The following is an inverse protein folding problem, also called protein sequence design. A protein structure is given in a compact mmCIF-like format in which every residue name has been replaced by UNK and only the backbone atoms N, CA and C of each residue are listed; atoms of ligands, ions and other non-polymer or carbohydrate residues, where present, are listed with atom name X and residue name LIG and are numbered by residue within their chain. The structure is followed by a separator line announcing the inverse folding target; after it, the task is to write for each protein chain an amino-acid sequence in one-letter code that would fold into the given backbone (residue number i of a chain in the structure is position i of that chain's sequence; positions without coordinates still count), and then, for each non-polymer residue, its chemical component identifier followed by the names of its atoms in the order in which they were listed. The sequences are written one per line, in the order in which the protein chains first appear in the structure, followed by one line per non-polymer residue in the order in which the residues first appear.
data_IF_907616928875
#
_entry.id   IF_907616928875
#
_cell.length_a   1.000
_cell.length_b   1.000
_cell.length_c   1.000
_cell.angle_alpha   90.00
_cell.angle_beta   90.00
_cell.angle_gamma   90.00
#
_symmetry.space_group_name_H-M   'P 1'
#
loop_
_entity.id
_entity.type
_entity.pdbx_description
1 polymer ?
#
# COMPACT_ATOMS: atom_id res chain seq x y z
N UNK A 1 -7.21 -13.26 22.68
CA UNK A 1 -6.63 -11.80 22.20
C UNK A 1 -7.30 -10.55 22.29
N UNK A 2 -7.26 -9.57 23.16
CA UNK A 2 -7.91 -8.35 23.05
C UNK A 2 -8.18 -8.20 22.09
N UNK A 3 -9.17 -8.08 20.73
CA UNK A 3 -9.46 -7.61 19.93
C UNK A 3 -8.62 -6.20 19.44
N UNK A 4 -8.22 -6.41 18.48
CA UNK A 4 -6.69 -5.81 18.03
C UNK A 4 -7.45 -4.24 17.21
N UNK A 5 -8.40 -3.01 18.47
CA UNK A 5 -8.52 -1.93 18.37
C UNK A 5 -7.65 -1.23 17.86
N UNK A 6 -7.06 -0.93 16.17
CA UNK A 6 -6.71 -0.41 15.60
C UNK A 6 -6.74 0.96 15.95
N UNK A 7 -5.54 1.84 17.39
CA UNK A 7 -5.01 2.81 17.94
C UNK A 7 -4.89 3.71 16.60
N UNK A 8 -6.00 4.58 15.42
CA UNK A 8 -5.24 5.15 14.66
C UNK A 8 -5.49 6.76 15.16
N UNK A 9 -4.65 7.63 14.95
CA UNK A 9 -5.02 9.06 15.68
C UNK A 9 -5.27 9.42 13.68
N UNK A 10 -6.88 9.85 13.55
CA UNK A 10 -8.12 10.81 12.88
C UNK A 10 -7.00 11.68 12.43
N UNK A 11 -6.38 12.14 12.91
CA UNK A 11 -6.21 13.64 12.99
C UNK A 11 -5.21 13.59 12.39
N UNK A 12 -4.26 13.02 11.74
CA UNK A 12 -3.14 12.67 10.69
C UNK A 12 -3.50 11.74 9.70
N UNK A 13 -5.06 12.18 9.61
CA UNK A 13 -5.70 10.72 8.36
C UNK A 13 -5.48 11.89 7.49
N UNK A 14 -5.31 11.47 6.07
CA UNK A 14 -5.55 12.51 4.58
C UNK A 14 -6.39 12.89 4.33
N UNK A 15 -6.85 13.68 3.90
CA UNK A 15 -8.13 14.19 3.24
C UNK A 15 -8.05 13.15 1.74
N UNK A 16 -9.81 12.84 1.66
CA UNK A 16 -10.25 12.16 0.15
C UNK A 16 -10.26 13.10 -0.21
N UNK A 17 -9.80 13.39 -1.73
CA UNK A 17 -10.12 14.32 -2.91
C UNK A 17 -10.95 14.40 -3.50
N UNK A 18 -11.53 15.78 -3.70
CA UNK A 18 -12.56 16.28 -3.77
C UNK A 18 -13.03 15.73 -5.81
N UNK A 19 -14.46 16.33 -6.07
CA UNK A 19 -13.78 16.28 -8.04
C UNK A 19 -13.41 17.03 -8.54
N UNK A 20 -12.93 18.22 -8.15
CA UNK A 20 -12.29 19.07 -8.89
C UNK A 20 -11.07 18.87 -8.65
N UNK A 21 -10.35 18.04 -7.13
CA UNK A 21 -8.97 17.15 -7.17
C UNK A 21 -8.41 16.12 -7.62
N UNK A 22 -9.31 15.05 -7.86
CA UNK A 22 -9.63 14.35 -8.67
C UNK A 22 -9.70 14.67 -10.32
N UNK A 23 -10.32 15.82 -10.90
CA UNK A 23 -9.74 16.07 -12.28
C UNK A 23 -8.33 16.49 -12.34
N UNK A 24 -7.32 17.11 -11.81
CA UNK A 24 -6.51 17.58 -11.43
C UNK A 24 -5.20 16.24 -11.22
N UNK A 25 -5.58 15.17 -10.38
CA UNK A 25 -4.98 14.41 -10.57
C UNK A 25 -5.03 13.37 -11.71
N UNK A 26 -6.50 13.48 -12.51
CA UNK A 26 -6.03 12.52 -13.61
C UNK A 26 -5.10 13.58 -14.73
N UNK A 27 -4.75 14.84 -14.89
CA UNK A 27 -3.96 15.37 -15.34
C UNK A 27 -2.66 15.02 -15.01
N UNK A 28 -2.24 15.17 -13.60
CA UNK A 28 -0.77 15.28 -13.24
C UNK A 28 -0.38 12.99 -13.67
N UNK A 29 -1.37 12.26 -13.57
CA UNK A 29 -0.79 11.14 -13.90
C UNK A 29 -0.15 10.85 -15.01
N UNK A 30 -1.11 11.65 -16.02
CA UNK A 30 -1.09 11.68 -17.41
C UNK A 30 -0.01 12.22 -18.07
N UNK A 31 0.23 13.27 -17.35
CA UNK A 31 1.80 13.70 -17.66
C UNK A 31 3.33 13.34 -17.16
N UNK A 32 2.98 12.29 -16.15
CA UNK A 32 4.11 11.29 -15.93
C UNK A 32 3.92 10.18 -16.23
N UNK A 33 2.87 9.54 -16.92
CA UNK A 33 2.32 8.94 -17.58
C UNK A 33 3.32 8.53 -18.99
N UNK A 34 3.17 9.85 -20.08
CA UNK A 34 3.74 10.23 -21.40
C UNK A 34 5.21 10.56 -21.08
N UNK A 35 5.49 11.11 -19.79
CA UNK A 35 6.71 11.26 -19.08
C UNK A 35 8.17 10.19 -19.71
N UNK A 36 8.92 10.42 -20.43
CA UNK A 36 10.25 9.15 -19.93
C UNK A 36 11.43 10.04 -19.03
N UNK A 37 11.48 10.83 -18.34
CA UNK A 37 11.64 11.09 -17.02
C UNK A 37 13.01 10.50 -16.61
N UNK A 38 12.06 9.51 -15.83
CA UNK A 38 13.38 8.29 -15.31
C UNK A 38 14.60 7.41 -16.19
N UNK A 39 13.90 7.28 -17.06
CA UNK A 39 14.22 6.04 -18.47
C UNK A 39 15.70 7.09 -18.89
N UNK A 40 15.06 8.36 -19.63
CA UNK A 40 16.22 9.57 -19.72
C UNK A 40 17.38 10.02 -18.70
N UNK A 41 16.89 10.14 -17.85
CA UNK A 41 17.71 10.74 -16.66
C UNK A 41 18.60 9.86 -16.02
N UNK A 42 18.29 8.38 -15.86
CA UNK A 42 18.68 7.05 -15.13
C UNK A 42 19.45 6.50 -15.98
N UNK A 43 19.48 6.80 -17.27
CA UNK A 43 20.90 6.53 -17.94
C UNK A 43 21.83 6.70 -17.57
N UNK A 44 22.69 5.66 -17.29
CA UNK A 44 24.08 5.62 -16.41
C UNK A 44 25.23 5.62 -17.70
N UNK A 45 25.09 6.11 -19.32
CA UNK A 45 25.78 6.16 -20.22
C UNK A 45 25.52 7.56 -20.41
N UNK A 46 24.92 8.71 -19.94
CA UNK A 46 24.32 9.62 -20.39
C UNK A 46 25.71 10.42 -19.78
N UNK A 47 26.63 11.59 -20.50
CA UNK A 47 27.71 12.18 -19.63
C UNK A 47 26.99 13.19 -19.07
N UNK A 48 26.32 14.06 -20.00
CA UNK A 48 25.78 15.46 -19.30
C UNK A 48 24.29 15.48 -18.26
N UNK A 49 24.51 14.52 -17.43
CA UNK A 49 23.06 14.68 -16.66
C UNK A 49 22.53 15.42 -16.13
N UNK A 50 22.94 16.67 -15.47
CA UNK A 50 22.21 18.05 -15.31
C UNK A 50 21.43 18.54 -16.33
N UNK A 51 22.24 18.57 -17.43
CA UNK A 51 21.84 19.18 -18.87
C UNK A 51 20.52 18.50 -19.20
N UNK A 52 20.83 16.79 -19.35
CA UNK A 52 19.27 16.30 -19.46
C UNK A 52 18.21 16.04 -18.75
N UNK A 53 18.71 16.32 -17.35
CA UNK A 53 17.53 16.21 -16.47
C UNK A 53 16.67 17.53 -16.31
N UNK A 54 17.28 18.93 -16.62
CA UNK A 54 16.95 20.33 -17.37
C UNK A 54 15.65 20.18 -18.14
N UNK A 55 16.25 19.46 -19.25
CA UNK A 55 15.22 19.44 -20.44
C UNK A 55 14.51 18.36 -20.19
N UNK A 56 14.61 17.41 -19.94
CA UNK A 56 13.16 16.90 -19.11
C UNK A 56 12.65 16.92 -18.45
N UNK A 57 12.86 17.92 -17.28
CA UNK A 57 12.12 18.97 -16.38
C UNK A 57 11.04 19.75 -16.54
N UNK A 58 11.79 20.96 -18.25
CA UNK A 58 11.17 21.58 -18.70
C UNK A 58 9.82 20.58 -19.73
N UNK A 59 10.54 19.49 -20.12
CA UNK A 59 9.29 18.65 -21.36
C UNK A 59 8.26 18.38 -20.22
N UNK A 60 8.20 17.73 -18.73
CA UNK A 60 7.31 17.70 -17.66
C UNK A 60 6.70 18.58 -17.46
N UNK A 61 7.42 20.14 -17.41
CA UNK A 61 6.53 21.79 -17.39
C UNK A 61 5.48 21.58 -18.11
N UNK A 62 6.15 21.54 -19.40
CA UNK A 62 5.02 21.98 -20.29
C UNK A 62 4.26 21.11 -20.88
N UNK A 63 4.08 19.67 -20.61
CA UNK A 63 3.49 19.17 -20.64
C UNK A 63 1.88 19.61 -19.66
N UNK A 64 2.36 19.46 -18.61
CA UNK A 64 0.96 19.65 -17.42
C UNK A 64 0.57 20.98 -17.49
N UNK A 65 1.35 21.74 -17.79
CA UNK A 65 1.02 23.46 -18.40
C UNK A 65 -0.04 23.20 -19.33
N UNK A 66 0.33 22.53 -20.63
CA UNK A 66 -0.55 22.97 -21.67
C UNK A 66 -1.69 21.70 -21.04
N UNK A 67 -1.77 20.72 -20.67
CA UNK A 67 -2.94 19.95 -20.24
C UNK A 67 -3.64 20.81 -19.29
N UNK A 68 -3.06 21.31 -18.27
CA UNK A 68 -3.74 22.58 -17.00
C UNK A 68 -4.86 24.13 -18.08
N UNK A 69 -3.86 24.25 -19.22
CA UNK A 69 -4.80 25.05 -19.73
C UNK A 69 -5.62 24.90 -20.54
N UNK A 70 -5.30 23.39 -21.39
CA UNK A 70 -6.80 22.66 -21.94
C UNK A 70 -7.98 22.36 -21.20
N UNK A 71 -7.72 22.01 -19.84
CA UNK A 71 -8.97 21.56 -18.63
C UNK A 71 -9.25 22.54 -17.70
N UNK A 72 -9.02 23.82 -18.63
CA UNK A 72 -9.27 24.97 -17.45
C UNK A 72 -9.23 24.47 -15.70
N UNK A 73 -7.82 24.14 -15.64
CA UNK A 73 -7.80 23.54 -14.10
C UNK A 73 -6.45 24.56 -13.66
N UNK A 74 -6.20 25.80 -14.27
CA UNK A 74 -4.75 26.49 -13.92
C UNK A 74 -5.54 27.44 -12.64
N UNK A 75 -4.46 27.87 -11.71
CA UNK A 75 -4.51 28.61 -11.08
C UNK A 75 -4.77 29.76 -11.51
N UNK A 76 -5.58 30.97 -10.51
CA UNK A 76 -5.79 32.26 -11.22
C UNK A 76 -3.91 32.94 -11.63
N UNK A 77 -3.29 32.81 -10.27
CA UNK A 77 -2.07 33.52 -10.39
C UNK A 77 -1.09 33.26 -11.76
N UNK A 78 -1.35 31.80 -11.67
CA UNK A 78 -0.76 31.41 -13.14
C UNK A 78 -1.50 31.62 -14.48
N UNK A 79 -2.32 32.08 -14.30
CA UNK A 79 -3.57 32.41 -15.94
C UNK A 79 -3.14 33.38 -15.99
N UNK A 80 -3.01 34.32 -14.69
CA UNK A 80 -2.12 35.71 -14.84
C UNK A 80 -0.81 36.12 -14.95
N UNK A 81 -0.48 34.92 -14.84
CA UNK A 81 1.34 35.56 -15.10
C UNK A 81 1.27 34.97 -16.65
N UNK A 82 0.77 33.46 -17.24
CA UNK A 82 0.96 33.19 -18.39
C UNK A 82 0.56 34.15 -19.23
N UNK A 83 -0.72 34.80 -18.67
CA UNK A 83 -1.23 36.19 -20.09
C UNK A 83 -0.31 37.28 -19.62
N UNK A 84 0.25 37.59 -18.78
CA UNK A 84 1.46 38.59 -18.63
C UNK A 84 2.24 38.07 -20.00
N UNK A 85 2.64 37.04 -20.54
CA UNK A 85 3.62 36.59 -21.08
C UNK A 85 4.98 36.39 -20.32
N UNK A 86 5.00 35.59 -19.29
CA UNK A 86 5.43 35.45 -18.37
C UNK A 86 5.89 33.52 -18.92
N UNK A 87 6.70 33.44 -19.53
CA UNK A 87 7.45 32.26 -19.65
C UNK A 87 8.31 31.45 -18.61
N UNK A 88 9.12 32.46 -17.64
CA UNK A 88 9.15 31.65 -15.97
C UNK A 88 8.50 29.90 -15.70
N UNK A 89 9.45 29.37 -15.22
CA UNK A 89 8.77 28.14 -14.74
C UNK A 89 8.65 28.73 -12.89
N UNK A 90 8.80 29.82 -12.42
CA UNK A 90 8.13 30.42 -11.29
C UNK A 90 7.05 31.29 -11.42
N UNK A 91 6.18 31.23 -12.95
CA UNK A 91 4.80 31.02 -12.77
C UNK A 91 4.01 30.16 -12.72
N UNK A 92 4.59 28.94 -13.04
CA UNK A 92 3.78 27.68 -12.85
C UNK A 92 3.76 26.90 -11.61
N UNK A 93 4.61 27.68 -10.45
CA UNK A 93 4.68 27.06 -9.18
C UNK A 93 3.92 26.80 -8.73
N UNK A 94 2.61 27.62 -8.19
CA UNK A 94 1.64 27.40 -7.80
C UNK A 94 1.00 26.29 -8.48
N UNK A 95 0.67 25.78 -9.90
CA UNK A 95 0.24 24.35 -10.63
C UNK A 95 0.89 23.60 -10.22
N UNK A 96 2.06 23.21 -10.33
CA UNK A 96 3.36 22.15 -9.73
C UNK A 96 2.86 22.05 -8.24
N UNK A 97 3.02 23.09 -7.58
CA UNK A 97 2.84 22.94 -5.91
C UNK A 97 1.02 21.82 -5.52
N UNK A 98 0.41 22.30 -6.18
CA UNK A 98 -0.96 21.65 -6.02
C UNK A 98 -1.17 20.24 -6.38
N UNK A 99 -0.84 19.86 -7.83
CA UNK A 99 -0.49 19.24 -8.72
C UNK A 99 -0.10 18.17 -7.55
N UNK A 100 0.97 18.09 -7.28
CA UNK A 100 2.13 17.52 -6.78
C UNK A 100 1.54 17.00 -5.22
N UNK A 101 1.30 17.49 -4.43
CA UNK A 101 0.52 18.04 -2.88
C UNK A 101 -1.00 16.56 -3.40
N UNK A 102 -1.83 17.11 -4.51
CA UNK A 102 -2.84 15.75 -4.91
C UNK A 102 -2.28 14.82 -5.28
N UNK A 103 -1.68 14.32 -5.91
CA UNK A 103 -0.45 13.28 -6.34
C UNK A 103 -0.17 12.54 -5.21
N UNK A 104 0.67 13.23 -4.28
CA UNK A 104 1.05 12.37 -3.30
C UNK A 104 -0.04 12.21 -2.45
N UNK A 105 -0.51 12.78 -1.75
CA UNK A 105 -1.78 12.56 -1.24
C UNK A 105 -2.56 11.63 -1.82
N UNK A 106 -3.06 11.72 -3.03
CA UNK A 106 -3.62 10.15 -3.57
C UNK A 106 -3.08 8.71 -3.54
N UNK A 107 -1.65 9.09 -3.83
CA UNK A 107 -1.03 7.55 -3.32
C UNK A 107 -0.73 7.42 -1.97
N UNK A 108 -0.46 7.64 -1.37
CA UNK A 108 -0.59 7.75 0.10
C UNK A 108 -2.17 7.44 0.82
N UNK A 109 -3.34 7.40 0.38
CA UNK A 109 -4.53 6.88 0.60
C UNK A 109 -4.85 5.53 -0.30
N UNK A 110 -3.77 5.93 -1.23
CA UNK A 110 -4.25 4.23 -2.57
C UNK A 110 -2.86 3.86 -3.14
N UNK A 111 -1.96 3.00 -1.71
CA UNK A 111 -0.83 2.61 -2.26
C UNK A 111 -0.51 1.94 -3.69
N UNK A 112 -1.82 1.48 -4.10
CA UNK A 112 -1.58 0.40 -4.71
C UNK A 112 -1.79 0.90 -6.53
N UNK A 113 -2.03 2.15 -6.40
CA UNK A 113 -2.46 3.09 -7.84
C UNK A 113 -0.98 3.40 -8.46
N UNK A 114 -1.30 3.40 -9.53
CA UNK A 114 -0.49 5.10 -10.21
C UNK A 114 1.42 4.80 -9.93
N UNK A 115 1.72 3.22 -9.80
CA UNK A 115 3.07 2.67 -9.02
C UNK A 115 4.33 3.51 -9.64
N UNK A 116 4.24 3.53 -11.34
CA UNK A 116 5.38 3.87 -12.10
C UNK A 116 5.16 5.69 -12.22
N UNK A 117 4.13 6.03 -12.37
CA UNK A 117 3.99 7.08 -12.33
C UNK A 117 4.48 8.38 -11.11
N UNK A 118 4.03 7.50 -9.79
CA UNK A 118 4.69 8.22 -9.12
C UNK A 118 5.93 8.04 -8.72
N UNK A 119 6.41 6.55 -8.97
CA UNK A 119 7.93 6.80 -8.62
C UNK A 119 8.54 7.58 -9.63
N UNK A 120 8.24 8.55 -10.91
CA UNK A 120 9.01 9.41 -11.63
C UNK A 120 8.58 10.61 -10.72
N UNK A 121 7.55 10.85 -10.31
CA UNK A 121 7.21 12.32 -9.54
C UNK A 121 8.38 12.13 -8.36
N UNK A 122 8.57 11.27 -7.69
CA UNK A 122 9.85 11.32 -6.15
C UNK A 122 10.63 11.70 -6.71
N UNK A 123 10.89 10.59 -8.04
CA UNK A 123 12.41 10.48 -8.70
C UNK A 123 12.84 11.92 -9.19
N UNK A 124 11.66 12.83 -9.54
CA UNK A 124 11.66 13.98 -10.12
C UNK A 124 11.66 15.31 -8.99
N UNK A 125 11.11 15.22 -7.88
CA UNK A 125 11.58 15.65 -6.38
C UNK A 125 12.51 16.04 -5.94
N UNK A 126 13.44 14.63 -5.97
CA UNK A 126 14.08 14.27 -5.67
C UNK A 126 15.81 15.57 -6.18
N UNK A 127 15.57 15.51 -7.53
CA UNK A 127 16.47 16.11 -8.70
C UNK A 127 16.01 17.36 -8.36
N UNK A 128 14.75 17.97 -8.24
CA UNK A 128 14.58 19.30 -8.23
C UNK A 128 15.38 19.75 -6.77
N UNK A 129 15.64 19.41 -5.76
CA UNK A 129 16.10 19.29 -4.50
C UNK A 129 17.85 19.54 -4.91
N UNK A 130 18.29 19.48 -5.92
CA UNK A 130 19.64 19.54 -6.49
C UNK A 130 20.04 21.12 -6.47
N UNK A 131 20.79 21.18 -5.78
CA UNK A 131 21.65 23.09 -6.10
C UNK A 131 21.37 23.42 -7.07
N UNK A 132 21.80 22.68 -8.33
CA UNK A 132 22.63 22.82 -9.23
C UNK A 132 21.35 22.92 -10.49
N UNK A 133 20.43 22.24 -10.44
CA UNK A 133 19.08 22.15 -10.87
C UNK A 133 17.96 23.09 -10.50
N UNK A 134 17.87 23.53 -9.64
CA UNK A 134 16.96 25.04 -8.49
C UNK A 134 17.29 26.21 -9.04
N UNK A 135 18.80 26.17 -8.55
CA UNK A 135 20.07 27.39 -9.76
C UNK A 135 19.31 27.73 -11.16
N UNK A 136 19.08 26.67 -12.18
CA UNK A 136 19.33 26.75 -13.24
C UNK A 136 17.81 26.82 -13.66
N UNK A 137 16.51 26.47 -12.97
CA UNK A 137 15.71 26.92 -12.94
C UNK A 137 14.58 27.82 -12.65
N UNK A 138 15.86 28.77 -11.57
CA UNK A 138 15.45 29.68 -11.03
C UNK A 138 14.03 29.49 -9.60
N UNK A 139 14.67 28.06 -9.15
CA UNK A 139 12.88 27.82 -8.46
C UNK A 139 13.98 28.32 -7.00
N UNK A 140 12.76 28.58 -6.42
CA UNK A 140 12.65 29.06 -4.89
C UNK A 140 11.87 27.99 -3.69
N UNK A 141 11.21 27.22 -4.48
CA UNK A 141 10.07 26.30 -3.94
C UNK A 141 11.20 24.66 -4.49
N UNK A 142 10.91 24.22 -3.39
CA UNK A 142 11.31 23.11 -3.87
C UNK A 142 9.70 22.01 -3.55
N UNK A 143 8.72 22.38 -4.36
CA UNK A 143 7.81 21.86 -4.46
C UNK A 143 6.82 21.23 -3.83
N UNK A 144 7.40 20.90 -2.06
CA UNK A 144 7.02 20.22 -1.92
C UNK A 144 5.64 21.09 -0.90
N UNK A 145 4.63 20.48 -0.95
CA UNK A 145 3.54 21.16 -0.09
C UNK A 145 3.51 20.54 0.89
N UNK A 146 3.32 20.82 2.51
CA UNK A 146 2.49 19.82 3.25
C UNK A 146 1.24 18.93 2.77
N UNK A 147 0.84 17.85 3.07
CA UNK A 147 -0.04 17.06 2.58
C UNK A 147 -1.41 17.61 3.80
N UNK A 148 -3.07 17.98 2.61
CA UNK A 148 -3.88 18.29 3.84
C UNK A 148 -4.41 16.99 4.65
N UNK A 149 -4.25 17.25 6.03
CA UNK A 149 -5.24 15.90 7.03
C UNK A 149 -6.53 16.58 7.42
N UNK A 150 -7.14 15.59 8.04
CA UNK A 150 -8.08 15.69 8.89
C UNK A 150 -8.00 17.05 9.81
N UNK A 151 -7.05 16.88 10.64
CA UNK A 151 -6.89 17.76 11.82
C UNK A 151 -7.04 19.05 11.43
N UNK A 152 -5.83 19.17 10.08
CA UNK A 152 -5.74 20.89 9.56
C UNK A 152 -6.93 21.26 9.07
N UNK A 153 -7.53 20.38 8.26
CA UNK A 153 -9.28 20.83 8.13
C UNK A 153 -9.80 21.44 9.04
N UNK A 154 -10.32 20.44 10.15
CA UNK A 154 -11.05 20.62 11.56
C UNK A 154 -10.90 21.63 12.35
N UNK A 155 -9.21 22.34 12.25
CA UNK A 155 -8.68 23.31 12.72
C UNK A 155 -9.67 24.43 12.04
N UNK A 156 -9.79 24.52 10.58
CA UNK A 156 -10.08 25.99 10.17
C UNK A 156 -11.54 26.36 10.31
N UNK A 157 -12.02 25.12 10.58
CA UNK A 157 -13.50 25.43 11.12
C UNK A 157 -13.96 24.96 12.60
N UNK A 158 -12.82 24.95 13.56
CA UNK A 158 -12.67 25.02 15.09
C UNK A 158 -13.92 23.81 15.49
N UNK A 159 -13.51 22.73 14.37
CA UNK A 159 -14.68 21.44 14.73
C UNK A 159 -13.12 20.31 15.26
N UNK A 160 -12.73 20.39 15.61
CA UNK A 160 -11.48 19.19 16.41
C UNK A 160 -11.86 18.36 17.38
N UNK A 161 -12.71 18.99 18.11
CA UNK A 161 -13.53 18.03 19.22
C UNK A 161 -14.29 17.02 18.67
N UNK A 162 -14.37 17.04 17.39
CA UNK A 162 -15.33 15.85 16.86
C UNK A 162 -15.04 14.57 16.89
N UNK A 163 -13.39 14.62 16.59
CA UNK A 163 -12.72 12.91 16.79
C UNK A 163 -12.64 12.72 17.85
N UNK A 164 -12.86 13.30 19.05
CA UNK A 164 -13.15 12.94 20.35
C UNK A 164 -14.17 12.38 21.35
N UNK A 165 -15.49 12.40 20.33
CA UNK A 165 -16.13 12.41 20.42
C UNK A 165 -16.89 11.15 20.74
N UNK A 166 -17.20 10.00 21.59
CA UNK A 166 -17.39 8.72 21.37
C UNK A 166 -18.73 8.21 20.24
N UNK A 167 -19.54 9.20 19.80
CA UNK A 167 -20.19 8.98 18.71
C UNK A 167 -19.32 8.98 17.54
N UNK A 168 -18.15 10.15 17.38
CA UNK A 168 -17.77 9.29 16.24
C UNK A 168 -17.05 8.21 15.92
N UNK A 169 -16.73 7.62 17.08
CA UNK A 169 -16.45 5.59 16.98
C UNK A 169 -17.19 4.99 17.05
N UNK A 170 -18.25 5.38 17.65
CA UNK A 170 -19.57 4.06 17.83
C UNK A 170 -21.04 4.58 17.18
N UNK A 171 -20.94 5.60 16.89
CA UNK A 171 -22.46 5.72 16.12
C UNK A 171 -21.82 6.05 14.57
N UNK A 172 -20.67 6.47 14.01
CA UNK A 172 -20.07 6.82 12.42
C UNK A 172 -19.45 5.67 12.24
N UNK A 173 -18.32 5.56 12.49
CA UNK A 173 -16.85 4.42 12.02
C UNK A 173 -17.58 3.21 12.35
N UNK A 174 -17.94 2.78 12.89
CA UNK A 174 -18.39 0.91 13.53
C UNK A 174 -19.18 0.71 12.75
N UNK A 175 -20.63 1.36 12.73
CA UNK A 175 -21.46 0.81 12.03
C UNK A 175 -21.73 0.71 10.80
N UNK A 176 -22.76 0.06 10.09
CA UNK A 176 -22.82 0.07 8.46
C UNK A 176 -24.06 0.40 7.97
N UNK A 177 -24.35 0.73 7.04
CA UNK A 177 -25.72 0.91 6.14
C UNK A 177 -25.99 2.13 7.07
N UNK A 178 -27.92 2.23 7.06
CA UNK A 178 -28.76 3.43 7.82
C UNK A 178 -27.79 3.65 9.23
N UNK A 179 -27.86 2.82 9.99
CA UNK A 179 -27.40 3.23 11.34
C UNK A 179 -25.89 4.23 11.36
N UNK A 180 -25.19 4.13 9.80
CA UNK A 180 -24.00 4.81 10.10
C UNK A 180 -24.61 6.10 9.46
N UNK A 181 -25.42 6.17 8.49
CA UNK A 181 -25.87 7.57 8.11
C UNK A 181 -26.60 8.49 9.28
N UNK A 182 -27.25 7.74 9.95
CA UNK A 182 -27.41 8.28 11.17
C UNK A 182 -26.41 9.03 12.21
N UNK A 183 -25.26 8.51 12.69
CA UNK A 183 -24.19 8.69 13.17
C UNK A 183 -23.72 9.74 12.17
N UNK A 184 -23.67 9.93 10.93
CA UNK A 184 -22.82 10.71 10.46
C UNK A 184 -23.83 12.41 10.43
N UNK A 185 -25.17 12.32 10.05
CA UNK A 185 -26.16 13.35 10.25
C UNK A 185 -25.92 13.64 11.63
N UNK A 186 -26.06 12.94 12.47
CA UNK A 186 -25.84 13.59 14.37
C UNK A 186 -24.64 14.61 14.08
N UNK A 187 -23.87 13.82 13.70
CA UNK A 187 -22.20 14.79 14.10
C UNK A 187 -22.13 15.97 13.21
N UNK A 188 -22.83 15.87 12.27
CA UNK A 188 -23.09 17.03 11.28
C UNK A 188 -23.88 17.82 11.62
N UNK A 189 -24.90 18.10 12.44
CA UNK A 189 -25.94 18.72 13.20
C UNK A 189 -24.96 19.22 14.32
N UNK A 190 -24.69 18.42 15.14
CA UNK A 190 -23.59 18.33 16.35
C UNK A 190 -22.56 19.69 16.32
N UNK A 191 -21.48 19.46 15.34
CA UNK A 191 -20.14 20.24 15.04
C UNK A 191 -20.56 21.01 13.46
N UNK A 192 -21.29 21.17 12.69
CA UNK A 192 -21.27 21.55 11.63
C UNK A 192 -22.66 22.78 11.71
N UNK A 193 -23.62 22.89 12.46
CA UNK A 193 -24.45 23.70 12.65
C UNK A 193 -25.48 24.12 11.91
N UNK A 194 -25.96 25.44 11.12
CA UNK A 194 -26.85 25.66 9.86
C UNK A 194 -25.81 26.36 9.23
N UNK A 195 -24.14 25.90 8.97
CA UNK A 195 -23.26 26.70 7.96
C UNK A 195 -23.10 25.98 7.04
N UNK A 196 -23.36 25.80 6.08
CA UNK A 196 -23.22 25.12 4.75
C UNK A 196 -21.91 24.15 4.01
N UNK A 197 -20.97 25.23 4.57
CA UNK A 197 -19.69 25.26 3.96
C UNK A 197 -19.09 24.43 5.23
N UNK A 198 -19.49 24.81 6.47
CA UNK A 198 -19.11 24.06 7.74
C UNK A 198 -19.49 22.74 7.40
N UNK A 199 -20.85 22.19 7.19
CA UNK A 199 -20.80 20.74 6.89
C UNK A 199 -20.15 20.26 5.81
N UNK A 200 -19.85 20.83 4.82
CA UNK A 200 -19.59 19.87 3.74
C UNK A 200 -17.95 19.82 3.94
N UNK A 201 -17.43 20.43 5.10
CA UNK A 201 -15.83 20.25 5.16
C UNK A 201 -15.43 19.12 5.83
N UNK A 202 -16.59 19.42 7.05
CA UNK A 202 -16.84 18.37 8.42
C UNK A 202 -17.30 17.18 7.70
N UNK A 203 -18.01 16.77 7.03
CA UNK A 203 -18.76 15.81 6.46
C UNK A 203 -17.26 15.00 5.32
N UNK A 204 -17.01 15.79 4.74
CA UNK A 204 -15.41 15.54 4.04
C UNK A 204 -14.41 14.90 5.08
N UNK A 205 -14.03 15.57 6.06
CA UNK A 205 -13.15 15.05 6.98
C UNK A 205 -13.85 13.25 7.80
N UNK A 206 -14.83 13.48 8.36
CA UNK A 206 -15.60 12.01 8.88
C UNK A 206 -15.41 11.07 7.62
N UNK A 207 -16.03 11.44 6.10
CA UNK A 207 -15.58 10.18 5.10
C UNK A 207 -14.12 9.87 5.01
N UNK A 208 -13.52 10.83 5.49
CA UNK A 208 -12.31 10.67 5.00
C UNK A 208 -11.33 9.60 6.07
N UNK A 209 -11.69 10.04 7.25
CA UNK A 209 -11.74 8.82 8.66
C UNK A 209 -11.82 7.35 8.43
N UNK A 210 -13.09 7.41 7.86
CA UNK A 210 -14.04 6.45 7.79
C UNK A 210 -12.97 5.51 6.43
N UNK A 211 -13.21 6.32 5.15
CA UNK A 211 -12.75 5.42 4.29
C UNK A 211 -10.90 4.85 4.77
N UNK A 212 -10.61 5.51 5.49
CA UNK A 212 -8.99 5.43 5.95
C UNK A 212 -9.01 4.03 6.88
N UNK A 213 -10.14 4.04 7.94
CA UNK A 213 -10.80 3.13 8.76
C UNK A 213 -10.72 1.80 7.76
N UNK A 214 -11.73 1.80 7.08
CA UNK A 214 -12.16 0.64 6.10
C UNK A 214 -10.86 0.19 5.38
N UNK A 215 -9.99 0.99 4.48
CA UNK A 215 -9.02 0.65 4.09
C UNK A 215 -7.83 -0.40 5.18
N UNK A 216 -7.64 0.01 5.86
CA UNK A 216 -6.88 -0.18 7.13
C UNK A 216 -7.38 -1.74 7.45
N UNK A 217 -8.96 -2.00 7.87
CA UNK A 217 -9.40 -3.15 7.94
C UNK A 217 -9.48 -3.95 7.12
N UNK A 218 -9.78 -3.47 5.82
CA UNK A 218 -9.79 -4.34 4.95
C UNK A 218 -7.93 -5.05 4.12
N UNK A 219 -7.45 -4.50 4.65
CA UNK A 219 -6.11 -5.21 4.86
C UNK A 219 -5.74 -5.91 5.77
N UNK A 220 -6.15 -5.49 6.98
CA UNK A 220 -5.71 -6.66 8.15
C UNK A 220 -6.59 -7.82 8.18
N UNK A 221 -8.04 -8.20 7.72
CA UNK A 221 -8.88 -8.77 8.07
C UNK A 221 -8.51 -10.23 7.21
N UNK A 222 -8.02 -10.45 6.38
CA UNK A 222 -7.27 -11.72 5.63
C UNK A 222 -6.01 -12.05 6.46
N UNK A 223 -5.30 -11.04 6.83
CA UNK A 223 -4.18 -11.78 7.51
C UNK A 223 -4.75 -12.06 8.88
N UNK A 224 -6.29 -11.55 9.73
CA UNK A 224 -6.19 -12.55 10.75
C UNK A 224 -7.16 -14.01 10.66
N UNK A 225 -7.48 -13.91 9.08
CA UNK A 225 -8.52 -15.20 8.70
C UNK A 225 -7.39 -16.46 8.70
N UNK A 226 -5.92 -16.10 7.96
CA UNK A 226 -4.98 -17.23 7.42
C UNK A 226 -4.37 -17.50 8.80
N UNK A 227 -3.96 -16.20 9.72
CA UNK A 227 -3.43 -16.90 11.10
C UNK A 227 -4.23 -17.49 11.83
N UNK A 228 -5.34 -17.45 12.10
CA UNK A 228 -6.77 -18.00 12.82
C UNK A 228 -6.81 -19.44 12.34
N UNK A 229 -6.76 -19.66 10.83
CA UNK A 229 -6.19 -21.08 9.88
C UNK A 229 -4.70 -21.92 10.43
N UNK A 230 -3.76 -21.54 10.79
CA UNK A 230 -2.50 -22.25 10.85
C UNK A 230 -3.03 -22.12 12.49
N UNK A 231 -3.55 -21.29 13.46
CA UNK A 231 -3.83 -21.51 14.71
C UNK A 231 -4.72 -23.26 15.18
N UNK A 232 -5.97 -23.11 14.00
CA UNK A 232 -6.75 -23.94 14.73
C UNK A 232 -6.39 -25.23 13.56
N UNK A 233 -6.03 -25.02 12.43
CA UNK A 233 -5.75 -26.50 11.57
C UNK A 233 -4.41 -26.93 11.76
N UNK A 234 -3.63 -26.07 11.96
CA UNK A 234 -2.11 -26.57 12.06
C UNK A 234 -1.20 -26.44 13.10
N UNK A 235 -0.89 -26.04 14.25
CA UNK A 235 -0.46 -25.77 15.13
C UNK A 235 -0.51 -27.20 16.26
N UNK A 236 -1.48 -27.97 16.24
CA UNK A 236 -1.58 -29.53 16.94
C UNK A 236 -1.24 -30.37 15.43
N UNK A 237 -1.04 -30.19 14.04
CA UNK A 237 -1.00 -31.08 13.12
C UNK A 237 0.06 -32.27 13.45
N UNK A 238 0.15 -33.51 13.72
CA UNK A 238 0.58 -34.52 13.61
C UNK A 238 1.70 -34.34 12.74
N UNK A 239 2.73 -34.92 13.12
CA UNK A 239 4.01 -34.83 11.97
C UNK A 239 3.94 -35.95 10.68
N UNK A 240 3.29 -37.10 10.59
CA UNK A 240 2.67 -37.77 9.41
C UNK A 240 1.37 -37.46 9.15
N UNK A 241 0.59 -36.39 9.37
CA UNK A 241 -0.34 -35.55 8.80
C UNK A 241 0.00 -35.37 6.86
N UNK A 242 -0.83 -35.59 5.95
CA UNK A 242 -0.75 -35.10 4.62
C UNK A 242 -0.25 -33.74 4.76
N UNK A 243 -1.55 -32.89 5.13
CA UNK A 243 -1.07 -31.57 5.46
C UNK A 243 -0.32 -31.08 6.02
N UNK A 244 1.02 -31.88 6.53
CA UNK A 244 2.26 -31.16 6.95
C UNK A 244 3.29 -30.42 6.60
N UNK A 245 3.30 -29.16 7.06
CA UNK A 245 3.81 -27.93 6.34
C UNK A 245 5.31 -27.32 6.95
N UNK A 246 5.80 -29.05 7.18
CA UNK A 246 7.76 -28.74 7.40
C UNK A 246 8.19 -29.18 6.20
N UNK A 247 9.13 -27.85 5.83
CA UNK A 247 9.82 -27.60 4.77
C UNK A 247 11.36 -28.25 4.77
N UNK A 248 11.94 -28.75 3.50
CA UNK A 248 13.82 -28.98 3.82
C UNK A 248 14.56 -28.37 3.08
N UNK A 249 15.47 -27.58 3.09
CA UNK A 249 16.12 -26.49 1.77
C UNK A 249 16.77 -27.92 0.92
N UNK A 250 16.39 -27.23 -0.44
CA UNK A 250 16.77 -28.06 -1.43
C UNK A 250 15.80 -28.76 -1.70
N UNK A 251 14.71 -29.03 -0.99
CA UNK A 251 13.36 -30.03 -1.73
C UNK A 251 12.26 -28.83 -2.02
N UNK A 252 12.08 -29.00 -3.11
CA UNK A 252 10.68 -28.21 -3.79
C UNK A 252 11.05 -27.40 -3.85
N UNK A 253 12.37 -26.40 -3.97
CA UNK A 253 12.79 -25.40 -3.89
C UNK A 253 12.62 -24.35 -2.30
N UNK A 254 12.28 -25.06 -1.57
CA UNK A 254 13.12 -24.34 0.15
C UNK A 254 14.37 -24.03 0.14
N UNK A 255 14.64 -22.66 1.14
CA UNK A 255 15.87 -22.34 1.29
C UNK A 255 16.38 -22.69 2.07
N UNK A 256 15.26 -23.17 3.22
CA UNK A 256 16.05 -23.41 4.76
C UNK A 256 14.88 -24.70 4.70
N UNK A 257 15.64 -25.65 6.25
CA UNK A 257 15.06 -26.51 7.08
C UNK A 257 14.40 -26.14 8.26
N UNK A 258 13.01 -26.43 8.27
CA UNK A 258 12.25 -26.14 9.73
C UNK A 258 10.91 -27.31 9.83
N UNK A 259 11.36 -27.87 10.86
CA UNK A 259 9.98 -28.93 11.34
C UNK A 259 8.96 -28.46 11.42
N UNK A 260 7.92 -28.95 11.44
CA UNK A 260 5.92 -28.35 11.20
C UNK A 260 5.58 -27.46 11.86
N UNK A 261 6.55 -27.31 13.28
CA UNK A 261 5.86 -27.06 14.50
C UNK A 261 6.74 -25.23 14.75
N UNK A 262 7.66 -25.55 14.24
CA UNK A 262 8.71 -23.99 14.14
C UNK A 262 8.17 -23.58 13.19
N UNK A 263 7.53 -24.64 11.64
CA UNK A 263 7.38 -23.53 10.60
C UNK A 263 6.16 -22.59 10.39
N UNK A 264 4.92 -23.55 11.41
CA UNK A 264 3.72 -23.12 12.00
C UNK A 264 3.90 -21.86 12.47
N UNK A 265 5.01 -21.48 13.56
CA UNK A 265 5.34 -20.44 13.89
C UNK A 265 5.76 -19.56 13.40
N UNK A 266 6.95 -19.70 12.31
CA UNK A 266 7.22 -18.48 11.12
C UNK A 266 6.14 -17.87 10.27
N UNK A 267 5.24 -19.20 9.76
CA UNK A 267 4.58 -18.43 9.06
C UNK A 267 3.15 -17.76 10.05
N UNK A 268 2.64 -17.68 11.19
CA UNK A 268 2.63 -16.82 11.90
C UNK A 268 2.83 -15.51 12.30
N UNK A 269 4.16 -15.32 12.33
CA UNK A 269 5.26 -14.69 12.68
C UNK A 269 5.03 -13.75 11.70
N UNK A 270 5.48 -13.87 10.03
CA UNK A 270 5.55 -13.72 9.35
C UNK A 270 4.11 -12.80 8.65
N UNK A 271 2.67 -13.50 8.95
CA UNK A 271 1.03 -12.88 8.82
C UNK A 271 1.48 -11.80 10.02
N UNK A 272 1.90 -12.27 10.83
CA UNK A 272 1.65 -11.04 12.21
C UNK A 272 2.09 -9.88 12.02
N UNK A 273 3.66 -10.26 11.29
CA UNK A 273 4.16 -8.68 10.80
C UNK A 273 3.47 -8.18 9.86
N UNK A 274 3.12 -8.77 9.03
CA UNK A 274 2.32 -8.39 7.82
C UNK A 274 1.37 -7.48 8.23
N UNK A 275 0.50 -8.18 9.12
CA UNK A 275 -0.81 -7.34 9.67
C UNK A 275 -0.06 -5.85 10.28
N UNK A 276 0.54 -6.01 11.37
CA UNK A 276 1.42 -4.99 11.85
C UNK A 276 1.95 -3.22 10.85
N UNK A 277 2.49 -3.94 9.64
CA UNK A 277 2.46 -3.42 8.48
C UNK A 277 1.17 -2.78 8.01
N UNK A 278 0.51 -3.50 7.43
CA UNK A 278 -0.64 -2.84 6.84
C UNK A 278 -1.53 -1.54 7.81
N UNK A 279 -1.63 -2.29 8.99
CA UNK A 279 -2.22 -1.52 10.21
C UNK A 279 -1.29 0.18 10.27
N UNK A 280 0.04 0.61 9.82
CA UNK A 280 0.71 1.11 9.55
C UNK A 280 0.98 1.70 8.25
N UNK A 281 0.67 1.24 7.52
CA UNK A 281 1.43 1.74 6.37
C UNK A 281 0.96 3.05 5.55
N UNK A 282 0.27 3.81 6.18
CA UNK A 282 0.05 5.13 6.11
C UNK A 282 1.83 5.96 6.66
N UNK A 283 2.13 5.40 7.56
CA UNK A 283 2.83 6.07 8.19
C UNK A 283 4.55 5.27 7.65
N UNK A 284 4.37 4.45 6.80
CA UNK A 284 5.57 3.60 6.28
C UNK A 284 5.50 4.38 4.92
N UNK A 285 4.43 4.96 3.88
CA UNK A 285 4.32 6.18 3.08
C UNK A 285 4.87 7.11 3.84
N UNK A 286 4.60 7.94 4.82
CA UNK A 286 5.48 9.14 5.05
C UNK A 286 6.61 9.08 5.67
N UNK A 287 7.49 8.01 6.30
CA UNK A 287 8.82 7.89 6.50
C UNK A 287 9.46 7.57 5.14
N UNK A 288 9.23 6.56 4.18
CA UNK A 288 9.42 6.83 2.74
C UNK A 288 9.54 8.11 2.37
N UNK A 289 8.42 8.91 2.12
CA UNK A 289 8.54 10.28 1.42
C UNK A 289 9.69 11.41 2.25
N UNK A 290 9.66 10.97 3.35
CA UNK A 290 10.51 11.83 4.59
C UNK A 290 12.16 11.61 4.59
N UNK A 291 12.50 10.29 4.28
CA UNK A 291 13.98 9.82 3.90
C UNK A 291 14.29 10.62 2.78
N UNK A 292 13.20 10.39 1.59
CA UNK A 292 13.30 10.40 0.24
C UNK A 292 13.80 12.06 0.06
N UNK A 293 12.86 13.00 0.33
CA UNK A 293 12.02 13.99 -0.40
C UNK A 293 12.43 15.33 0.92
N UNK A 294 12.21 14.58 2.49
CA UNK A 294 12.61 15.71 3.33
C UNK A 294 13.16 15.95 3.93
N UNK A 295 13.79 14.79 4.95
CA UNK A 295 15.19 14.70 5.53
C UNK A 295 16.78 14.23 4.64
N UNK A 296 16.11 13.51 3.82
CA UNK A 296 17.65 13.04 2.89
C UNK A 296 17.49 14.46 1.53
N UNK A 297 16.83 15.17 1.78
CA UNK A 297 17.15 16.13 1.10
C UNK A 297 17.16 16.15 -0.47
N UNK A 298 16.63 14.77 -0.97
CA UNK A 298 16.89 14.42 -2.40
C UNK A 298 18.19 13.69 -2.93
N UNK A 299 18.84 13.62 -1.85
CA UNK A 299 20.37 12.62 -1.36
C UNK A 299 20.35 11.44 -2.13
N UNK A 300 20.80 10.84 -3.02
CA UNK A 300 20.98 9.47 -3.46
C UNK A 300 22.20 9.17 -3.85
N UNK A 301 22.92 8.51 -4.43
CA UNK A 301 23.75 7.37 -5.44
C UNK A 301 24.06 6.81 -6.69
N UNK A 302 23.75 6.69 -7.64
CA UNK A 302 23.80 5.98 -8.62
C UNK A 302 24.17 4.71 -8.79
N UNK A 303 24.26 3.59 -8.27
CA UNK A 303 24.81 2.48 -7.98
C UNK A 303 24.12 0.94 -8.78
N UNK A 304 25.69 0.48 -8.84
CA UNK A 304 24.71 -0.73 -9.66
C UNK A 304 24.55 -1.69 -8.68
N UNK A 305 23.21 -2.38 -8.32
CA UNK A 305 23.04 -3.49 -7.67
C UNK A 305 23.16 -4.83 -8.15
N UNK A 306 23.45 -4.81 -9.09
CA UNK A 306 23.75 -6.09 -9.68
C UNK A 306 22.36 -6.76 -10.46
N UNK A 307 21.08 -6.28 -10.17
CA UNK A 307 19.85 -6.21 -10.42
C UNK A 307 19.89 -4.85 -11.42
N UNK A 308 20.47 -4.04 -11.59
CA UNK A 308 20.76 -3.02 -12.72
C UNK A 308 21.31 -1.70 -11.87
N UNK A 309 20.99 -0.19 -12.40
CA UNK A 309 21.32 0.93 -12.00
C UNK A 309 20.11 1.31 -11.25
N UNK A 310 20.53 1.88 -9.92
CA UNK A 310 19.47 2.06 -8.72
C UNK A 310 19.66 3.40 -8.59
N UNK A 311 19.20 4.21 -8.07
CA UNK A 311 18.75 5.09 -6.79
C UNK A 311 19.15 5.01 -5.28
N UNK A 312 20.29 5.06 -4.89
CA UNK A 312 20.42 4.57 -3.85
C UNK A 312 20.25 5.78 -2.74
N UNK A 313 19.49 5.26 -1.70
CA UNK A 313 19.47 6.54 -0.58
C UNK A 313 19.05 5.92 0.74
N UNK A 314 19.90 7.04 1.53
CA UNK A 314 20.03 5.97 3.43
C UNK A 314 18.24 6.54 3.42
N UNK A 315 17.90 5.73 4.57
CA UNK A 315 16.56 5.23 4.88
C UNK A 315 16.46 5.24 6.20
N UNK A 316 16.87 6.47 7.63
CA UNK A 316 16.65 6.23 8.60
C UNK A 316 15.44 6.00 9.31
N UNK A 317 14.36 6.72 9.17
CA UNK A 317 12.93 7.06 9.37
C UNK A 317 12.19 5.64 8.90
N UNK A 318 12.28 5.29 8.35
CA UNK A 318 11.61 3.99 7.18
C UNK A 318 12.03 2.57 8.50
N UNK A 319 14.06 2.63 8.54
CA UNK A 319 14.30 1.38 9.03
C UNK A 319 13.20 1.71 10.46
N UNK A 320 13.97 2.89 10.63
CA UNK A 320 13.04 2.71 12.33
C UNK A 320 11.77 2.40 12.72
N UNK A 321 10.86 2.97 11.48
CA UNK A 321 9.63 2.78 11.60
C UNK A 321 9.74 0.92 11.95
N UNK A 322 10.02 0.48 10.22
CA UNK A 322 10.06 -1.12 10.46
C UNK A 322 10.65 -1.90 11.67
N UNK A 323 11.80 -1.35 12.17
CA UNK A 323 12.60 -1.79 13.10
C UNK A 323 11.29 -2.01 14.24
N UNK A 324 10.71 -0.53 15.07
CA UNK A 324 9.57 -0.75 15.88
C UNK A 324 9.13 -1.44 15.54
N UNK A 325 8.26 -1.87 14.24
CA UNK A 325 6.96 -3.00 13.63
C UNK A 325 7.66 -4.63 14.54
N UNK A 326 8.71 -4.31 13.58
CA UNK A 326 9.77 -5.93 13.97
C UNK A 326 9.42 -6.18 15.89
N UNK A 327 9.96 -5.63 16.69
CA UNK A 327 9.87 -5.76 18.01
C UNK A 327 8.61 -5.40 18.47
N UNK A 328 7.56 -4.76 18.20
CA UNK A 328 6.22 -5.29 18.61
C UNK A 328 5.52 -6.40 17.91
N UNK A 329 5.49 -6.99 17.01
CA UNK A 329 5.83 -8.22 16.29
C UNK A 329 5.61 -9.43 17.33
N UNK A 330 6.92 -9.18 17.60
CA UNK A 330 7.87 -10.35 18.23
C UNK A 330 7.19 -10.48 19.81
N UNK A 331 7.21 -8.68 20.52
CA UNK A 331 6.44 -9.11 22.29
C UNK A 331 4.87 -9.48 21.71
N UNK A 332 4.41 -9.37 20.72
CA UNK A 332 3.32 -9.85 20.73
C UNK A 332 3.19 -11.44 20.63
N UNK A 333 4.14 -11.98 19.95
CA UNK A 333 4.24 -13.60 19.83
C UNK A 333 4.90 -13.93 21.16
N UNK A 334 5.83 -13.35 21.75
CA UNK A 334 6.59 -13.49 22.79
C UNK A 334 8.03 -14.87 22.30
N UNK A 335 8.19 -14.17 21.25
CA UNK A 335 9.44 -15.10 20.31
C UNK A 335 9.71 -14.76 18.98
N UNK A 336 10.89 -14.86 18.64
CA UNK A 336 11.03 -14.54 16.90
C UNK A 336 11.94 -15.79 16.43
N UNK A 337 11.41 -16.53 14.83
CA UNK A 337 11.82 -18.00 14.32
C UNK A 337 12.63 -17.33 13.32
N UNK A 338 12.29 -16.06 12.09
CA UNK A 338 13.45 -16.54 11.25
C UNK A 338 14.38 -14.64 11.68
N UNK A 339 15.03 -14.47 10.79
CA UNK A 339 15.96 -13.72 10.61
C UNK A 339 15.41 -11.91 11.28
N UNK A 340 16.12 -11.33 11.30
CA UNK A 340 15.66 -10.02 11.79
C UNK A 340 15.88 -8.67 11.35
N UNK A 341 16.68 -8.90 10.03
CA UNK A 341 17.65 -8.24 8.87
C UNK A 341 16.72 -7.45 8.22
N UNK A 342 16.85 -6.54 8.11
CA UNK A 342 16.19 -5.51 7.11
C UNK A 342 16.60 -4.89 6.32
N UNK A 343 16.44 -4.99 4.86
CA UNK A 343 17.26 -4.73 3.96
C UNK A 343 16.61 -3.38 3.37
N UNK A 344 17.25 -2.27 3.57
CA UNK A 344 16.71 -0.65 3.24
C UNK A 344 18.21 0.62 3.02
N UNK A 345 18.23 1.09 2.08
CA UNK A 345 18.71 1.86 1.43
C UNK A 345 20.55 1.30 1.44
N UNK A 346 20.01 -0.03 0.88
CA UNK A 346 21.93 -0.98 0.05
C UNK A 346 21.83 -1.53 -0.86
N UNK A 347 22.48 -2.30 -1.01
CA UNK A 347 22.29 -3.50 -2.53
C UNK A 347 20.61 -4.04 -2.93
N UNK A 348 20.09 -4.31 -2.06
CA UNK A 348 18.72 -5.46 -1.74
C UNK A 348 17.95 -4.61 -2.12
N UNK A 349 17.95 -3.44 -1.26
CA UNK A 349 16.42 -2.48 -1.77
C UNK A 349 17.07 -1.08 -1.20
N UNK A 350 17.70 -0.85 -2.30
CA UNK A 350 18.39 0.97 -2.61
C UNK A 350 17.32 1.69 -2.01
N UNK A 351 16.66 2.04 -1.95
CA UNK A 351 16.02 3.25 -1.36
C UNK A 351 14.48 2.83 -0.81
N UNK A 352 13.43 3.88 -0.20
CA UNK A 352 12.39 3.23 0.57
C UNK A 352 11.20 3.43 -0.41
N UNK A 353 11.03 3.67 -1.77
CA UNK A 353 10.19 3.30 -2.50
C UNK A 353 10.10 2.22 -3.24
N UNK A 354 11.58 1.23 -3.33
CA UNK A 354 11.27 -0.18 -3.54
C UNK A 354 11.27 -0.92 -2.36
N UNK A 355 11.29 -0.53 -1.06
CA UNK A 355 10.82 -1.22 0.01
C UNK A 355 9.32 -1.21 0.08
N UNK A 356 8.98 0.49 0.12
CA UNK A 356 6.99 0.04 0.75
C UNK A 356 6.33 -0.72 -0.74
N UNK A 357 7.04 -0.82 -1.43
CA UNK A 357 6.27 -1.18 -2.70
C UNK A 357 6.29 -2.99 -2.59
N UNK A 358 7.06 -3.70 -2.00
CA UNK A 358 7.03 -4.58 -1.67
C UNK A 358 5.82 -5.33 -0.50
N UNK A 359 5.52 -4.20 0.52
CA UNK A 359 4.53 -4.02 1.14
C UNK A 359 2.94 -3.72 1.41
N UNK A 360 2.83 -3.05 -0.18
CA UNK A 360 1.93 -2.87 -0.79
C UNK A 360 1.32 -4.05 -1.34
N UNK A 361 1.85 -5.19 -2.33
CA UNK A 361 1.63 -6.15 -2.65
C UNK A 361 0.36 -7.15 -1.43
N UNK A 362 0.68 -7.23 0.02
CA UNK A 362 0.51 -8.43 1.02
C UNK A 362 -1.59 -8.01 0.40
N UNK A 363 -1.97 -6.92 0.31
CA UNK A 363 -3.36 -7.59 0.32
C UNK A 363 -3.53 -8.17 -1.07
N UNK A 364 -3.20 -7.98 -2.12
CA UNK A 364 -3.65 -8.26 -3.03
C UNK A 364 -3.00 -10.20 -3.23
N UNK A 365 -1.88 -10.46 -2.30
CA UNK A 365 -1.68 -11.69 -2.16
C UNK A 365 -2.41 -12.31 -0.83
N UNK A 366 -2.54 -11.84 -0.13
CA UNK A 366 -4.07 -12.66 0.73
C UNK A 366 -5.13 -12.64 0.71
N UNK A 367 -5.67 -11.43 0.05
CA UNK A 367 -7.12 -11.33 0.02
C UNK A 367 -7.56 -12.03 -1.14
N UNK A 368 -7.64 -12.47 -1.97
CA UNK A 368 -8.08 -13.48 -3.41
C UNK A 368 -7.85 -15.24 -2.59
N UNK A 369 -6.97 -15.45 -2.15
CA UNK A 369 -6.99 -16.70 -1.27
C UNK A 369 -7.84 -16.35 -0.22
N UNK A 370 -8.32 -15.91 0.55
CA UNK A 370 -9.54 -15.78 1.49
C UNK A 370 -10.72 -16.21 0.98
N UNK A 371 -10.63 -14.69 -0.19
CA UNK A 371 -12.22 -14.69 -0.83
C UNK A 371 -12.70 -16.17 -1.68
N UNK A 372 -11.56 -16.82 -2.38
CA UNK A 372 -11.65 -18.30 -2.80
C UNK A 372 -12.30 -19.35 -1.13
N UNK A 373 -11.46 -19.14 -0.20
CA UNK A 373 -11.98 -19.70 0.94
C UNK A 373 -13.12 -19.70 1.27
N UNK A 374 -13.52 -18.32 1.09
CA UNK A 374 -15.21 -18.21 0.80
C UNK A 374 -16.06 -18.69 0.89
N UNK A 375 -16.16 -17.92 -0.71
CA UNK A 375 -16.53 -18.86 -2.00
C UNK A 375 -16.54 -20.23 -1.97
N UNK A 376 -15.60 -20.97 -1.64
CA UNK A 376 -15.95 -22.94 -1.62
C UNK A 376 -16.90 -22.90 -0.27
N UNK A 377 -16.48 -22.29 1.17
CA UNK A 377 -17.52 -22.56 1.75
C UNK A 377 -18.84 -22.13 1.48
N UNK A 378 -18.84 -21.21 0.59
CA UNK A 378 -20.36 -20.95 0.43
C UNK A 378 -21.04 -21.84 -0.31
N UNK A 379 -20.38 -21.97 -1.42
CA UNK A 379 -20.37 -23.51 -2.41
C UNK A 379 -20.32 -24.41 -2.02
N UNK A 380 -19.99 -25.51 -1.13
CA UNK A 380 -20.20 -26.26 -0.25
C UNK A 380 -21.00 -26.20 1.01
N UNK A 381 -21.45 -25.31 1.50
CA UNK A 381 -22.79 -25.13 2.58
C UNK A 381 -24.18 -25.62 1.57
N UNK A 382 -24.98 -25.01 2.41
CA UNK A 382 -26.34 -25.94 2.43
C UNK A 382 -27.33 -24.70 2.98
N UNK A 383 -28.32 -23.98 2.02
CA UNK A 383 -29.15 -22.96 2.02
C UNK A 383 -30.10 -23.24 3.35
N UNK A 384 -30.85 -22.43 4.10
CA UNK A 384 -32.00 -22.55 5.32
C UNK A 384 -32.52 -23.84 4.93
N UNK A 385 -33.07 -24.41 3.74
CA UNK A 385 -33.55 -25.84 3.59
C UNK A 385 -32.97 -26.93 3.46
N UNK A 386 -31.65 -26.99 3.96
CA UNK A 386 -30.84 -27.52 3.30
C UNK A 386 -30.57 -28.38 1.58
N UNK A 387 -30.79 -26.99 0.96
CA UNK A 387 -30.22 -27.39 -0.79
C UNK A 387 -28.95 -26.46 -1.00
N UNK A 388 -28.44 -27.11 -2.02
CA UNK A 388 -26.81 -26.37 -2.11
C UNK A 388 -27.23 -25.45 -3.08
N UNK A 389 -26.55 -24.36 -2.78
CA UNK A 389 -26.99 -23.02 -4.04
C UNK A 389 -26.36 -23.43 -5.10
N UNK A 390 -25.78 -23.89 -5.10
CA UNK A 390 -24.75 -24.28 -6.53
C UNK A 390 -24.17 -26.04 -6.72
N UNK A 391 -25.66 -26.88 -6.92
CA UNK A 391 -25.34 -27.91 -6.89
C UNK A 391 -24.74 -28.90 -7.81
N UNK A 392 -24.70 -28.65 -8.95
CA UNK A 392 -23.57 -28.76 -10.16
C UNK A 392 -22.01 -28.38 -10.08
N UNK A 393 -21.76 -27.38 -9.21
CA UNK A 393 -20.35 -26.82 -8.73
C UNK A 393 -20.28 -27.48 -8.03
N UNK A 394 -20.96 -27.85 -7.12
CA UNK A 394 -20.67 -28.32 -5.41
C UNK A 394 -20.17 -30.08 -5.82
N UNK A 395 -21.33 -30.68 -6.36
CA UNK A 395 -20.46 -31.87 -7.21
C UNK A 395 -19.46 -32.23 -7.73
N UNK A 396 -19.07 -31.17 -8.81
CA UNK A 396 -17.86 -31.26 -9.35
C UNK A 396 -16.57 -31.37 -9.01
N UNK A 397 -16.98 -30.53 -7.79
CA UNK A 397 -15.59 -30.31 -6.44
C UNK A 397 -15.48 -30.80 -6.20
N UNK A 398 -16.72 -31.44 -5.52
CA UNK A 398 -16.78 -33.01 -4.52
C UNK A 398 -15.79 -34.45 -5.17
N UNK A 399 -16.29 -34.35 -6.38
CA UNK A 399 -15.73 -35.61 -7.26
C UNK A 399 -14.63 -35.45 -7.35
N UNK A 400 -13.84 -34.34 -7.15
CA UNK A 400 -12.14 -33.60 -7.41
C UNK A 400 -11.42 -34.48 -6.02
N UNK A 401 -12.28 -33.45 -5.22
CA UNK A 401 -11.49 -33.05 -3.81
C UNK A 401 -12.17 -33.68 -2.31
N UNK A 402 -12.93 -34.10 -2.51
CA UNK A 402 -13.78 -34.76 -1.92
C UNK A 402 -14.83 -34.13 -0.63
N UNK A 403 -14.11 -32.99 0.21
CA UNK A 403 -14.97 -32.18 0.97
C UNK A 403 -14.45 -30.84 0.92
N UNK A 404 -15.18 -29.93 1.70
CA UNK A 404 -14.30 -28.48 1.80
C UNK A 404 -13.45 -28.27 2.39
N UNK A 405 -13.35 -29.24 3.56
CA UNK A 405 -12.17 -29.22 4.49
C UNK A 405 -10.87 -29.96 3.62
N UNK A 406 -11.02 -30.79 3.19
CA UNK A 406 -9.67 -31.46 2.53
C UNK A 406 -9.39 -30.40 0.97
N UNK A 407 -9.98 -29.70 0.79
CA UNK A 407 -9.79 -28.65 -0.38
C UNK A 407 -9.43 -27.30 0.20
N UNK A 408 -9.66 -26.98 0.91
CA UNK A 408 -9.25 -25.60 2.40
C UNK A 408 -7.61 -26.05 2.66
N UNK A 409 -7.55 -27.16 3.55
CA UNK A 409 -6.56 -28.00 3.94
C UNK A 409 -5.41 -27.89 2.48
N UNK A 410 -6.25 -28.58 1.36
CA UNK A 410 -5.06 -28.78 0.51
C UNK A 410 -4.19 -27.41 0.09
N UNK A 411 -5.16 -26.27 -0.41
CA UNK A 411 -4.72 -25.20 -0.77
C UNK A 411 -3.64 -24.15 0.23
N UNK A 412 -4.35 -24.35 2.06
CA UNK A 412 -3.52 -23.70 2.80
C UNK A 412 -2.32 -24.22 3.13
N UNK A 413 -2.08 -25.68 3.34
CA UNK A 413 -0.67 -26.38 3.63
C UNK A 413 0.34 -26.08 2.37
N UNK A 414 -0.52 -26.08 1.26
CA UNK A 414 0.51 -25.57 -0.06
C UNK A 414 1.00 -24.11 0.21
N UNK A 415 0.54 -23.08 0.43
CA UNK A 415 0.89 -21.62 0.57
C UNK A 415 1.46 -21.57 2.29
N UNK A 416 1.15 -22.04 3.21
CA UNK A 416 1.90 -22.17 4.25
C UNK A 416 3.58 -22.86 4.06
N UNK A 417 3.48 -23.85 3.51
CA UNK A 417 5.04 -24.04 2.72
C UNK A 417 5.69 -23.46 1.89
N UNK A 418 5.45 -23.45 0.87
CA UNK A 418 5.61 -22.74 0.10
C UNK A 418 6.00 -20.79 -0.25
N UNK A 419 4.67 -20.21 -0.04
CA UNK A 419 5.11 -19.04 0.22
C UNK A 419 5.94 -18.49 1.52
N UNK A 420 5.89 -19.61 1.99
CA UNK A 420 6.98 -19.17 3.38
C UNK A 420 8.15 -20.08 3.27
N UNK A 421 8.70 -20.51 2.59
CA UNK A 421 10.39 -21.41 2.20
C UNK A 421 11.33 -20.69 2.04
N UNK A 422 11.54 -19.26 1.52
CA UNK A 422 12.49 -18.44 1.43
C UNK A 422 12.81 -18.49 -0.17
N UNK A 423 11.92 -18.97 -0.91
CA UNK A 423 12.09 -19.18 -2.18
C UNK A 423 11.97 -17.62 -3.24
N UNK A 424 12.66 -17.58 -4.47
CA UNK A 424 12.15 -16.30 -5.34
C UNK A 424 12.90 -15.82 -5.61
N UNK A 425 14.62 -15.49 -4.54
CA UNK A 425 15.40 -14.75 -4.94
C UNK A 425 16.68 -15.54 -4.46
N UNK A 426 17.73 -14.55 -3.99
CA UNK A 426 18.84 -14.83 -2.70
C UNK A 426 18.05 -15.23 -1.59
N UNK A 427 16.93 -15.99 -1.32
CA UNK A 427 17.08 -17.02 -0.49
C UNK A 427 17.21 -16.72 1.30
N UNK A 428 16.30 -16.31 1.50
CA UNK A 428 16.39 -15.55 3.25
C UNK A 428 15.30 -15.93 3.86
N UNK A 429 15.13 -15.58 5.20
CA UNK A 429 14.46 -15.40 6.23
C UNK A 429 14.17 -14.30 6.61
N UNK A 430 15.06 -13.27 5.96
CA UNK A 430 14.93 -11.46 6.43
C UNK A 430 13.82 -11.33 6.38
N UNK A 431 13.26 -10.30 7.04
CA UNK A 431 11.99 -9.58 6.70
C UNK A 431 11.55 -9.56 5.49
N UNK A 432 12.47 -8.56 4.36
CA UNK A 432 11.85 -8.49 3.16
C UNK A 432 11.93 -9.52 2.19
N UNK A 433 12.80 -10.60 2.56
CA UNK A 433 12.83 -11.95 1.84
C UNK A 433 11.89 -12.79 2.00
N UNK A 434 10.41 -12.69 3.35
CA UNK A 434 9.28 -13.51 3.91
C UNK A 434 8.53 -12.68 2.03
N UNK A 435 8.47 -11.77 1.49
CA UNK A 435 7.41 -11.42 0.50
C UNK A 435 7.96 -12.48 -1.10
N UNK A 436 9.17 -12.36 -0.96
CA UNK A 436 9.21 -12.93 -1.83
C UNK A 436 8.90 -14.32 -2.29
N UNK A 437 8.96 -15.36 -1.59
CA UNK A 437 8.23 -16.65 -1.51
C UNK A 437 6.80 -16.70 -1.73
N UNK A 438 6.26 -15.76 -1.18
CA UNK A 438 4.39 -15.38 -1.25
C UNK A 438 4.35 -15.27 -2.87
N UNK A 439 5.38 -14.09 -3.35
CA UNK A 439 4.83 -13.57 -4.38
C UNK A 439 5.21 -14.65 -5.68
N UNK A 440 6.54 -15.72 -5.82
CA UNK A 440 6.50 -16.76 -6.17
C UNK A 440 5.90 -17.85 -6.15
N UNK A 441 4.62 -18.25 -5.17
CA UNK A 441 3.73 -18.33 -4.71
C UNK A 441 2.56 -18.48 -5.82
N UNK A 442 2.67 -17.36 -5.92
CA UNK A 442 1.52 -16.90 -6.71
C UNK A 442 1.92 -17.02 -7.93
N UNK A 443 3.13 -17.08 -8.51
CA UNK A 443 2.85 -16.93 -9.81
C UNK A 443 3.42 -18.05 -10.61
N UNK A 444 3.17 -19.38 -9.78
CA UNK A 444 3.09 -20.76 -9.79
C UNK A 444 1.43 -21.12 -9.48
N UNK A 445 0.42 -20.29 -9.34
CA UNK A 445 -0.89 -20.63 -8.88
C UNK A 445 -1.84 -21.34 -10.47
N UNK A 446 -1.35 -20.95 -11.42
CA UNK A 446 -1.83 -21.87 -12.59
C UNK A 446 -1.16 -23.27 -12.81
N UNK A 447 -0.42 -23.40 -11.85
CA UNK A 447 0.32 -24.44 -12.52
C UNK A 447 -0.23 -25.87 -10.88
N UNK A 448 -0.84 -24.92 -9.95
CA UNK A 448 -0.89 -25.94 -8.65
C UNK A 448 -2.78 -26.98 -9.31
N UNK A 449 -2.51 -28.00 -9.03
CA UNK A 449 -3.65 -29.15 -9.00
C UNK A 449 -5.44 -28.48 -8.66
N UNK A 450 -5.25 -27.55 -7.95
CA UNK A 450 -6.27 -27.10 -7.20
C UNK A 450 -6.39 -25.86 -7.95
N UNK A 451 -6.08 -25.08 -8.81
CA UNK A 451 -5.93 -23.92 -9.62
C UNK A 451 -8.05 -23.88 -10.40
N UNK A 452 -8.08 -24.99 -10.62
CA UNK A 452 -9.80 -24.86 -10.80
C UNK A 452 -10.63 -24.18 -9.91
N UNK A 453 -10.18 -24.66 -8.81
CA UNK A 453 -11.06 -24.29 -7.77
C UNK A 453 -10.73 -22.98 -7.32
N UNK A 454 -10.11 -22.10 -7.93
CA UNK A 454 -9.85 -20.75 -7.68
C UNK A 454 -10.18 -19.86 -9.17
N UNK A 455 -10.51 -20.31 -9.93
CA UNK A 455 -10.96 -19.95 -11.44
C UNK A 455 -12.56 -20.31 -10.79
N UNK A 456 -13.21 -21.22 -10.68
CA UNK A 456 -14.45 -21.71 -10.72
C UNK A 456 -15.32 -20.54 -9.10
N UNK A 457 -14.53 -19.63 -8.22
CA UNK A 457 -14.86 -19.30 -7.44
C UNK A 457 -14.71 -17.57 -7.98
N UNK A 458 -14.12 -17.16 -9.19
CA UNK A 458 -14.51 -15.85 -10.01
C UNK A 458 -12.82 -15.66 -9.94
N UNK A 459 -11.48 -16.30 -9.42
CA UNK A 459 -10.40 -15.74 -9.23
C UNK A 459 -10.03 -15.28 -11.12
N UNK A 460 -9.81 -14.21 -10.75
CA UNK A 460 -9.21 -13.49 -11.90
C UNK A 460 -7.67 -13.25 -12.15
N UNK A 461 -6.79 -13.48 -10.92
CA UNK A 461 -5.47 -12.92 -10.78
C UNK A 461 -4.94 -12.39 -9.65
N UNK A 462 -3.77 -12.38 -9.12
CA UNK A 462 -3.50 -11.42 -8.02
C UNK A 462 -3.54 -10.20 -8.05
N UNK A 463 -3.47 -9.66 -9.52
CA UNK A 463 -2.99 -7.94 -10.01
C UNK A 463 -4.03 -6.99 -9.82
#
# INVERSE_FOLDING_TARGET
MKKNTILFDYSKCLLRLTDPERQKLQLVVAAFRVSEYTDDVDDFRIRRRDEKMIQSMYEVFDTITGLAIASDAVPRSTKEALVSGSTDVSAIVPLLEELFEIFRRHKRLNPYTNRGEYGKLVMFLQDIQMPSIRRHLKLESNLLLPLKTVGSELETIDSSVVLDDLDFKNKFLRPKGAEKQEGLNLLLERYGGTDASKRKVLERCLRSADDVRQFLLGNARPLEKLISYVKKDFEELSSSDPHNISIQSGKDGACFTQSHSTHAKYVIESLTLWMNVQGKIFDVWEAAETDMLVEGKGNYSIVNTGQGYHRMCSAPVSYRVMSSLVRETEAQLGGWVGIKVIHLGDRDVPNPLVFIDKYSVIPKIVTPIVHVLDELGHIFSEDEVGKPKYPGLRNFLRSKYHSYEELRLTILSDFFKHGFDGSGDDGGSCIDGRLTSAWNWCHKIEKKSYYDAFVLTGFSGFD
#
